data_IF_784089604721
#
_entry.id   IF_784089604721
#
_cell.length_a   1.000
_cell.length_b   1.000
_cell.length_c   1.000
_cell.angle_alpha   90.00
_cell.angle_beta   90.00
_cell.angle_gamma   90.00
#
_symmetry.space_group_name_H-M   'P 1'
#
loop_
_entity.id
_entity.type
_entity.pdbx_description
1 polymer ?
#
# COMPACT_ATOMS: atom_id res chain seq x y z
N UNK A 1 3.33 39.91 -16.83
CA UNK A 1 2.98 38.18 -16.88
C UNK A 1 2.95 37.88 -18.74
N UNK A 2 4.34 37.42 -19.36
CA UNK A 2 4.11 36.54 -20.68
C UNK A 2 3.23 36.14 -21.06
N UNK A 3 2.42 36.22 -22.92
CA UNK A 3 1.78 35.42 -23.22
C UNK A 3 2.25 33.65 -23.00
N UNK A 4 3.58 33.47 -23.00
CA UNK A 4 4.30 32.40 -22.90
C UNK A 4 3.64 31.33 -21.55
N UNK A 5 3.78 32.90 -20.46
CA UNK A 5 3.90 31.77 -18.88
C UNK A 5 2.30 31.83 -18.60
N UNK A 6 1.28 32.46 -19.88
CA UNK A 6 -0.22 32.14 -19.47
C UNK A 6 -0.62 30.99 -20.52
N UNK A 7 -0.04 30.51 -20.80
CA UNK A 7 -0.22 29.66 -21.84
C UNK A 7 0.67 28.16 -21.36
N UNK A 8 1.88 28.64 -20.97
CA UNK A 8 2.25 27.29 -19.94
C UNK A 8 1.02 26.82 -18.66
N UNK A 9 0.79 27.74 -18.12
CA UNK A 9 0.13 27.95 -16.43
C UNK A 9 -1.00 27.01 -17.24
N UNK A 10 -1.98 27.94 -18.35
CA UNK A 10 -2.93 27.00 -18.57
C UNK A 10 -2.83 25.72 -19.17
N UNK A 11 -2.20 25.41 -19.70
CA UNK A 11 -1.02 23.97 -20.19
C UNK A 11 -0.87 23.14 -19.18
N UNK A 12 0.00 23.39 -17.83
CA UNK A 12 -0.20 22.80 -16.95
C UNK A 12 -1.09 22.18 -16.17
N UNK A 13 -2.43 22.96 -16.25
CA UNK A 13 -3.42 22.93 -15.48
C UNK A 13 -4.40 21.90 -16.33
N UNK A 14 -3.80 21.55 -17.87
CA UNK A 14 -5.26 20.66 -18.74
C UNK A 14 -4.65 19.58 -18.92
N UNK A 15 -2.82 19.39 -19.09
CA UNK A 15 -2.36 18.35 -19.16
C UNK A 15 -2.67 17.36 -17.74
N UNK A 16 -3.07 16.10 -17.90
CA UNK A 16 -3.35 15.05 -17.26
C UNK A 16 -1.72 14.55 -16.98
N UNK A 17 -1.64 14.73 -15.16
CA UNK A 17 -0.46 13.68 -15.02
C UNK A 17 -0.47 11.81 -15.24
N UNK A 18 0.34 11.82 -16.30
CA UNK A 18 0.33 10.29 -17.00
C UNK A 18 1.11 9.39 -15.81
N UNK A 19 0.45 9.19 -14.86
CA UNK A 19 1.22 8.83 -13.45
C UNK A 19 0.53 9.07 -12.04
N UNK A 20 -0.22 9.53 -11.78
CA UNK A 20 -1.04 10.27 -10.94
C UNK A 20 -1.77 9.24 -10.15
N UNK A 21 -2.68 8.58 -11.22
CA UNK A 21 -3.34 7.46 -10.74
C UNK A 21 -2.53 6.52 -10.47
N UNK A 22 -1.46 5.95 -11.20
CA UNK A 22 -0.99 5.03 -11.11
C UNK A 22 -0.39 4.71 -9.56
N UNK A 23 0.18 6.14 -9.09
CA UNK A 23 0.51 6.34 -7.82
C UNK A 23 -0.13 6.41 -6.69
N UNK A 24 -1.72 6.66 -6.54
CA UNK A 24 -2.68 6.32 -6.34
C UNK A 24 -3.26 5.02 -5.64
N UNK A 25 -3.00 4.00 -6.95
CA UNK A 25 -3.16 2.90 -6.89
C UNK A 25 -2.08 1.95 -6.32
N UNK A 26 -0.31 2.43 -6.11
CA UNK A 26 0.84 2.01 -5.88
C UNK A 26 0.44 2.31 -4.57
N UNK A 27 -0.12 3.54 -3.90
CA UNK A 27 -0.12 3.80 -2.45
C UNK A 27 -1.22 2.81 -1.83
N UNK A 28 -2.28 2.50 -1.73
CA UNK A 28 -3.55 1.56 -1.98
C UNK A 28 -2.94 0.23 -1.55
N UNK A 29 -1.93 -0.35 -2.71
CA UNK A 29 -1.18 -1.70 -2.75
C UNK A 29 -0.44 -1.86 -1.80
N UNK A 30 0.41 -0.40 -1.70
CA UNK A 30 1.07 -0.59 -0.66
C UNK A 30 0.70 -0.76 1.08
N UNK A 31 -0.56 -0.16 0.97
CA UNK A 31 -1.26 0.11 2.65
C UNK A 31 -1.87 -1.76 2.41
N UNK A 32 -2.43 -2.08 1.84
CA UNK A 32 -2.74 -3.42 1.65
C UNK A 32 -1.80 -4.41 1.92
N UNK A 33 -0.67 -4.81 1.26
CA UNK A 33 0.32 -5.17 1.23
C UNK A 33 0.62 -5.19 3.04
N UNK A 34 1.17 -4.18 3.65
CA UNK A 34 1.67 -3.94 4.95
C UNK A 34 0.42 -4.34 5.66
N UNK A 35 -0.57 -4.64 5.24
CA UNK A 35 -2.37 -5.23 6.26
C UNK A 35 -1.93 -6.67 5.94
N UNK A 36 -1.75 -7.34 5.22
CA UNK A 36 -1.94 -8.48 4.79
C UNK A 36 -0.47 -9.40 5.18
N UNK A 37 0.68 -8.82 5.53
CA UNK A 37 1.86 -9.09 6.13
C UNK A 37 1.80 -9.50 7.87
N UNK A 38 0.61 -8.44 8.03
CA UNK A 38 0.49 -7.91 9.59
C UNK A 38 -0.41 -9.52 9.72
N UNK A 39 -1.28 -9.36 8.98
CA UNK A 39 -2.30 -10.24 9.27
C UNK A 39 -2.09 -12.07 9.27
N UNK A 40 -0.97 -12.23 8.09
CA UNK A 40 -0.54 -13.67 8.01
C UNK A 40 0.61 -13.54 8.99
N UNK A 41 1.43 -12.55 9.46
CA UNK A 41 2.37 -13.17 10.69
C UNK A 41 1.53 -13.00 11.73
N UNK A 42 0.61 -12.76 12.52
CA UNK A 42 -0.44 -12.86 13.39
C UNK A 42 -0.79 -14.28 13.42
N UNK A 43 -1.43 -14.35 12.46
CA UNK A 43 -1.79 -15.82 12.19
C UNK A 43 -1.25 -16.74 12.65
N UNK A 44 0.06 -16.83 11.59
CA UNK A 44 1.14 -17.70 12.04
C UNK A 44 1.51 -17.62 13.06
N UNK A 45 2.09 -16.75 14.10
CA UNK A 45 2.07 -17.30 15.79
C UNK A 45 0.87 -17.84 16.23
N UNK A 46 -0.07 -17.05 16.10
CA UNK A 46 -1.20 -17.89 16.88
C UNK A 46 -1.08 -19.09 16.43
N UNK A 47 -1.49 -20.02 15.02
CA UNK A 47 -1.44 -21.39 15.41
C UNK A 47 -0.24 -21.78 15.75
N UNK A 48 1.04 -21.21 15.60
CA UNK A 48 2.18 -21.81 16.57
C UNK A 48 2.26 -21.75 18.06
N UNK A 49 1.48 -21.15 18.69
CA UNK A 49 1.16 -20.77 19.93
C UNK A 49 0.41 -22.14 20.46
N UNK A 50 -0.93 -22.01 19.34
CA UNK A 50 -1.37 -23.28 19.90
C UNK A 50 -1.04 -24.63 19.65
N UNK A 51 -0.50 -24.94 18.41
CA UNK A 51 0.45 -26.11 18.64
C UNK A 51 1.46 -26.15 19.29
N UNK A 52 2.15 -25.31 19.78
CA UNK A 52 2.96 -26.01 21.04
C UNK A 52 2.40 -26.18 22.36
N UNK A 53 1.22 -25.18 22.74
CA UNK A 53 0.13 -25.53 23.63
C UNK A 53 0.11 -27.07 23.83
N UNK A 54 -0.48 -27.82 22.23
CA UNK A 54 -0.51 -29.03 22.92
C UNK A 54 0.52 -29.97 22.72
N UNK A 55 1.71 -29.74 22.08
CA UNK A 55 3.12 -30.18 22.14
C UNK A 55 3.35 -30.54 23.99
N UNK A 56 2.89 -29.45 24.54
CA UNK A 56 3.64 -29.26 25.93
C UNK A 56 2.51 -30.78 27.03
N UNK A 57 1.50 -30.44 26.15
CA UNK A 57 1.10 -32.18 27.00
C UNK A 57 1.04 -33.37 26.83
N UNK A 58 1.23 -33.36 25.41
CA UNK A 58 1.77 -34.57 24.92
C UNK A 58 2.85 -35.33 26.22
N UNK A 59 3.17 -36.74 26.46
CA UNK A 59 3.86 -37.18 27.42
C UNK A 59 5.15 -37.56 26.67
#
# INVERSE_FOLDING_TARGET
MTFTDLYTYLRARFVREEGQTMAEYGVVLAVIALAVIVAFTALAGGISHALNNVAKILP
#
